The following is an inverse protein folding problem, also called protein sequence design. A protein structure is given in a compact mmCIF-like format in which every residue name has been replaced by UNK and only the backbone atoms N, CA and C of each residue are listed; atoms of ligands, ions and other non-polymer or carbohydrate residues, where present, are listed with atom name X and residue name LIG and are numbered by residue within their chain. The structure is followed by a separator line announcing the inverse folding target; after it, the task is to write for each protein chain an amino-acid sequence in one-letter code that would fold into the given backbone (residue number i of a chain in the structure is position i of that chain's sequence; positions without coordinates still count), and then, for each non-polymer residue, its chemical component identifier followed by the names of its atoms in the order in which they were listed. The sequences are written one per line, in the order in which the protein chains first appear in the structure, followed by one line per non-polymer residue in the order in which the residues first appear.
data_IF_346901924770
#
_entry.id   IF_346901924770
#
_cell.length_a   1.000
_cell.length_b   1.000
_cell.length_c   1.000
_cell.angle_alpha   90.00
_cell.angle_beta   90.00
_cell.angle_gamma   90.00
#
_symmetry.space_group_name_H-M   'P 1'
#
loop_
_entity.id
_entity.type
_entity.pdbx_description
1 polymer ?
#
# COMPACT_ATOMS: atom_id res chain seq x y z
N UNK A 1 17.44 18.78 -3.55
CA UNK A 1 16.97 17.31 -4.23
C UNK A 1 15.16 17.36 -5.11
N UNK A 2 15.37 16.97 -5.73
CA UNK A 2 13.70 16.60 -6.16
C UNK A 2 13.40 15.73 -5.40
N UNK A 3 12.05 15.80 -4.21
CA UNK A 3 11.13 15.04 -3.92
C UNK A 3 10.63 14.09 -4.88
N UNK A 4 10.59 12.97 -4.55
CA UNK A 4 9.69 11.79 -4.97
C UNK A 4 8.35 12.26 -4.87
N UNK A 5 7.74 12.12 -6.44
CA UNK A 5 5.66 12.72 -6.29
C UNK A 5 5.09 11.85 -5.75
N UNK A 6 3.95 12.03 -5.68
CA UNK A 6 2.94 11.02 -5.63
C UNK A 6 2.55 9.85 -5.92
N UNK A 7 2.70 10.36 -7.46
CA UNK A 7 2.55 9.30 -8.29
C UNK A 7 3.70 8.32 -8.23
N UNK A 8 5.02 8.66 -8.22
CA UNK A 8 6.27 8.43 -8.21
C UNK A 8 5.76 6.89 -7.02
N UNK A 9 5.61 7.25 -5.58
CA UNK A 9 5.45 7.03 -5.03
C UNK A 9 4.34 5.67 -4.98
N UNK A 10 3.50 5.66 -5.59
CA UNK A 10 2.09 5.00 -5.65
C UNK A 10 2.64 3.94 -6.89
N UNK A 11 3.19 4.51 -7.61
CA UNK A 11 3.91 3.24 -8.80
C UNK A 11 4.79 2.25 -7.99
N UNK A 12 5.93 2.75 -6.89
CA UNK A 12 6.64 2.17 -5.94
C UNK A 12 5.89 1.25 -5.28
N UNK A 13 4.56 1.48 -4.37
CA UNK A 13 4.24 0.82 -3.98
C UNK A 13 3.64 -0.32 -4.47
N UNK A 14 2.87 -0.08 -5.87
CA UNK A 14 1.98 -0.94 -6.55
C UNK A 14 3.30 -2.35 -7.10
N UNK A 15 4.61 -1.36 -7.14
CA UNK A 15 5.82 -2.31 -8.12
C UNK A 15 6.20 -3.12 -6.85
N UNK A 16 6.12 -3.31 -5.48
CA UNK A 16 6.31 -3.29 -4.28
C UNK A 16 5.57 -4.73 -3.89
N UNK A 17 4.19 -4.39 -4.41
CA UNK A 17 2.68 -5.72 -4.10
C UNK A 17 3.34 -6.27 -5.21
N UNK A 18 3.43 -6.61 -6.34
CA UNK A 18 4.03 -6.77 -7.67
C UNK A 18 5.41 -7.54 -7.14
N UNK A 19 6.10 -7.06 -6.38
CA UNK A 19 7.06 -8.16 -6.18
C UNK A 19 7.35 -9.06 -4.98
N UNK A 20 6.09 -8.51 -4.23
CA UNK A 20 5.98 -9.85 -3.22
C UNK A 20 5.08 -10.76 -3.38
N UNK A 21 3.87 -10.35 -4.65
CA UNK A 21 3.09 -11.70 -5.13
C UNK A 21 4.21 -12.39 -5.83
N UNK A 22 5.17 -12.01 -6.68
CA UNK A 22 6.29 -13.45 -7.10
C UNK A 22 7.53 -14.23 -5.98
N UNK A 23 7.17 -13.91 -4.87
CA UNK A 23 7.76 -14.69 -3.58
C UNK A 23 7.25 -16.12 -3.30
N UNK A 24 5.25 -16.06 -3.73
CA UNK A 24 4.94 -17.01 -3.59
C UNK A 24 4.59 -17.03 -2.36
N UNK A 25 5.01 -16.38 -1.27
CA UNK A 25 4.71 -16.53 0.31
C UNK A 25 3.31 -15.80 0.71
N UNK A 26 3.12 -14.35 0.13
CA UNK A 26 1.67 -13.94 0.30
C UNK A 26 1.11 -13.45 -1.13
N UNK A 27 -0.28 -13.12 -0.95
CA UNK A 27 -0.80 -12.26 -1.60
C UNK A 27 -0.99 -10.50 -1.25
N UNK A 28 -0.26 -9.97 -1.93
CA UNK A 28 -0.11 -8.72 -2.07
C UNK A 28 -1.30 -7.87 -3.00
N UNK A 29 -2.59 -7.37 -2.42
CA UNK A 29 -3.65 -6.25 -2.96
C UNK A 29 -2.96 -4.99 -3.07
N UNK A 30 -3.39 -4.12 -4.10
CA UNK A 30 -2.98 -2.79 -4.00
C UNK A 30 -4.57 -1.90 -4.75
N UNK A 31 -5.15 -1.48 -3.76
CA UNK A 31 -6.47 -1.00 -4.09
C UNK A 31 -6.65 0.59 -4.05
N UNK A 32 -7.02 1.05 -5.13
CA UNK A 32 -6.51 2.59 -5.22
C UNK A 32 -8.19 3.17 -5.36
N UNK A 33 -8.76 4.18 -4.64
CA UNK A 33 -9.65 4.90 -4.27
C UNK A 33 -10.23 6.01 -4.76
N UNK A 34 -10.08 6.49 -6.46
CA UNK A 34 -9.38 8.22 -6.75
C UNK A 34 -10.39 9.19 -6.28
N UNK A 35 -11.91 8.49 -5.84
CA UNK A 35 -12.99 9.51 -5.28
C UNK A 35 -12.28 9.80 -3.85
N UNK A 36 -11.97 8.88 -2.81
CA UNK A 36 -11.37 9.27 -1.99
C UNK A 36 -10.53 10.04 -1.45
N UNK A 37 -9.72 9.82 -2.44
CA UNK A 37 -8.04 10.01 -2.28
C UNK A 37 -7.02 8.86 -2.03
N UNK A 38 -7.42 7.92 -1.52
CA UNK A 38 -7.10 6.62 -0.61
C UNK A 38 -6.65 5.82 -1.45
N UNK A 39 -5.50 5.44 -1.25
CA UNK A 39 -4.51 4.14 -1.48
C UNK A 39 -4.70 2.91 -0.29
N UNK A 40 -4.71 1.68 -0.58
CA UNK A 40 -5.02 0.43 0.38
C UNK A 40 -4.31 -0.35 -0.06
N UNK A 41 -3.04 -0.85 0.72
CA UNK A 41 -2.46 -2.29 0.79
C UNK A 41 -3.01 -3.01 2.01
N UNK A 42 -3.32 -4.68 1.27
CA UNK A 42 -3.45 -5.55 1.87
C UNK A 42 -2.76 -6.63 1.54
N UNK A 43 -2.04 -7.25 2.80
CA UNK A 43 -1.45 -8.74 2.49
C UNK A 43 -2.10 -9.57 3.52
N UNK A 44 -1.69 -10.94 2.63
CA UNK A 44 -2.31 -12.21 3.54
C UNK A 44 -1.39 -13.28 2.58
N UNK A 45 -0.79 -14.51 3.98
CA UNK A 45 -0.57 -15.69 3.39
C UNK A 45 -1.16 -16.35 2.01
N UNK A 46 -0.14 -16.78 1.30
CA UNK A 46 -0.69 -17.44 0.24
C UNK A 46 -1.21 -18.81 0.36
N UNK A 47 -1.22 -19.65 1.27
CA UNK A 47 -1.87 -20.24 1.83
C UNK A 47 -3.46 -20.06 2.36
N UNK A 48 -3.50 -18.53 1.92
CA UNK A 48 -5.15 -18.53 2.84
C UNK A 48 -6.53 -18.98 2.21
N UNK A 49 -7.36 -19.60 3.08
CA UNK A 49 -8.45 -20.02 2.12
C UNK A 49 -9.70 -18.58 2.08
N UNK A 50 -9.78 -18.09 1.44
CA UNK A 50 -10.72 -17.04 0.95
C UNK A 50 -11.84 -17.58 1.11
N UNK A 51 -12.65 -18.32 0.95
CA UNK A 51 -13.97 -19.12 1.20
C UNK A 51 -14.15 -18.94 2.71
N UNK A 52 -13.23 -19.41 3.48
CA UNK A 52 -13.52 -19.17 5.12
C UNK A 52 -13.18 -17.97 5.88
N UNK A 53 -12.25 -17.31 5.11
CA UNK A 53 -12.00 -15.94 5.68
C UNK A 53 -12.85 -15.22 6.22
N UNK A 54 -12.50 -14.80 7.23
CA UNK A 54 -13.58 -13.59 7.96
C UNK A 54 -13.51 -12.08 7.93
N UNK A 55 -14.07 -11.01 7.67
CA UNK A 55 -13.50 -9.54 7.20
C UNK A 55 -12.45 -9.10 8.63
N UNK A 56 -11.43 -8.85 8.57
CA UNK A 56 -10.51 -8.57 9.52
C UNK A 56 -9.69 -9.45 9.80
N UNK A 57 -9.37 -10.33 9.57
CA UNK A 57 -8.39 -11.00 9.94
C UNK A 57 -6.61 -11.07 9.21
N UNK A 58 -7.01 -9.25 8.31
CA UNK A 58 -6.12 -8.99 7.16
C UNK A 58 -4.91 -7.57 7.75
N UNK A 59 -3.72 -7.91 7.81
CA UNK A 59 -2.70 -6.97 7.63
C UNK A 59 -3.09 -6.01 6.08
N UNK A 60 -2.91 -5.13 6.65
CA UNK A 60 -3.58 -3.88 5.80
C UNK A 60 -3.53 -2.31 6.41
N UNK A 61 -2.67 -1.64 5.93
CA UNK A 61 -2.46 -0.17 5.90
C UNK A 61 -2.91 0.75 4.80
N UNK A 62 -3.40 1.79 5.12
CA UNK A 62 -3.97 2.37 4.13
C UNK A 62 -3.15 4.10 3.95
N UNK A 63 -3.33 4.86 2.67
CA UNK A 63 -2.65 6.09 3.02
C UNK A 63 -3.84 6.94 2.35
N UNK A 64 -3.74 8.53 2.39
CA UNK A 64 -4.55 9.35 1.56
C UNK A 64 -3.65 9.79 1.20
N UNK A 65 -3.45 10.13 0.00
CA UNK A 65 -2.31 10.73 -1.36
C UNK A 65 -2.98 11.39 -1.93
N UNK A 66 -4.11 12.41 -1.71
CA UNK A 66 -4.45 13.68 -2.13
C UNK A 66 -6.24 14.07 -1.50
N UNK A 67 -6.23 15.05 -1.73
CA UNK A 67 -7.69 15.52 -1.24
C UNK A 67 -8.42 15.60 -2.29
N UNK A 68 -9.92 15.36 -2.48
CA UNK A 68 -10.73 15.27 -3.20
C UNK A 68 -12.06 16.34 -2.60
N UNK A 69 -12.94 16.47 -3.71
CA UNK A 69 -14.29 17.36 -3.45
C UNK A 69 -15.18 16.14 -2.61
N UNK A 70 -14.98 14.72 -2.70
CA UNK A 70 -16.29 13.68 -2.18
C UNK A 70 -15.27 13.90 -0.45
N UNK A 71 -14.05 13.94 -0.40
CA UNK A 71 -13.16 13.59 1.06
C UNK A 71 -12.45 14.97 0.85
N UNK A 72 -12.75 15.57 1.74
CA UNK A 72 -12.23 16.93 1.86
C UNK A 72 -11.20 16.75 2.55
N UNK A 73 -9.54 16.78 2.68
CA UNK A 73 -8.53 17.01 3.49
C UNK A 73 -7.68 18.06 3.87
N UNK A 74 -8.93 19.75 4.20
CA UNK A 74 -8.21 20.84 3.60
C UNK A 74 -6.99 21.17 5.05
N UNK A 75 -6.78 20.04 5.81
CA UNK A 75 -5.90 20.67 7.16
C UNK A 75 -4.40 19.78 6.26
N UNK A 76 -4.72 19.12 5.26
CA UNK A 76 -3.69 18.08 5.33
C UNK A 76 -2.91 19.10 3.81
N UNK A 77 -1.25 18.71 4.04
CA UNK A 77 -0.59 19.67 2.69
C UNK A 77 0.43 18.35 2.30
N UNK A 78 0.34 18.73 0.80
CA UNK A 78 1.09 17.67 -0.24
C UNK A 78 2.25 16.74 0.67
N UNK A 79 3.17 17.33 1.31
CA UNK A 79 3.82 16.85 2.24
C UNK A 79 3.11 15.98 3.31
N UNK A 80 2.12 16.10 3.73
CA UNK A 80 1.91 14.93 4.42
C UNK A 80 1.15 14.51 3.52
N UNK A 81 0.48 14.10 2.61
CA UNK A 81 0.22 12.94 1.64
C UNK A 81 1.46 12.48 1.39
N UNK A 82 2.66 12.94 0.67
CA UNK A 82 4.10 12.78 0.55
C UNK A 82 4.17 11.61 1.78
N UNK A 83 4.66 11.85 2.91
CA UNK A 83 4.98 10.88 3.95
C UNK A 83 3.96 10.00 4.41
N UNK A 84 2.79 10.10 4.22
CA UNK A 84 1.82 8.93 4.58
C UNK A 84 2.25 8.04 3.26
N UNK A 85 2.33 7.82 2.23
CA UNK A 85 2.89 7.36 1.17
C UNK A 85 4.24 6.49 1.22
N UNK A 86 5.08 7.64 2.04
CA UNK A 86 6.63 7.10 2.12
C UNK A 86 6.52 5.68 3.18
N UNK A 87 5.32 6.12 4.39
CA UNK A 87 4.87 5.07 5.20
C UNK A 87 4.60 3.89 4.69
N UNK A 88 3.80 4.07 3.74
CA UNK A 88 3.21 3.14 2.98
C UNK A 88 3.98 1.88 2.40
N UNK A 89 5.15 2.87 1.65
CA UNK A 89 6.17 2.04 1.03
C UNK A 89 6.54 1.35 2.11
N UNK A 90 6.99 1.76 3.08
CA UNK A 90 8.31 1.57 3.88
C UNK A 90 7.46 0.34 5.00
N UNK A 91 6.14 -0.24 5.00
CA UNK A 91 5.00 -0.93 5.59
C UNK A 91 5.55 -2.05 4.50
N UNK A 92 5.08 -1.63 3.19
CA UNK A 92 4.59 -2.32 2.14
C UNK A 92 6.21 -3.66 2.14
N UNK A 93 7.13 -2.45 1.74
CA UNK A 93 9.12 -3.44 1.90
C UNK A 93 8.83 -4.50 2.86
N UNK A 94 8.49 -4.23 4.20
CA UNK A 94 8.44 -5.29 5.38
C UNK A 94 8.04 -6.77 4.60
N UNK A 95 7.35 -6.80 3.59
CA UNK A 95 6.97 -7.63 2.98
C UNK A 95 7.89 -8.53 2.02
N UNK A 96 8.77 -8.06 1.80
CA UNK A 96 9.74 -8.24 0.97
C UNK A 96 10.85 -9.01 1.45
N UNK A 97 11.18 -10.57 1.14
CA UNK A 97 11.96 -10.85 1.42
C UNK A 97 13.15 -10.93 0.56
N UNK A 98 14.19 -9.99 0.57
CA UNK A 98 15.49 -9.95 0.33
C UNK A 98 16.07 -11.18 0.54
N UNK A 99 16.27 -12.11 0.00
CA UNK A 99 16.76 -13.64 0.31
C UNK A 99 17.82 -13.54 0.92
N UNK A 100 17.49 -14.82 2.26
CA UNK A 100 18.43 -15.54 3.12
C UNK A 100 17.64 -16.34 3.75
N UNK A 101 17.61 -17.44 3.56
CA UNK A 101 17.01 -19.11 4.30
C UNK A 101 16.19 -19.74 3.29
N UNK A 102 16.66 -20.69 2.77
CA UNK A 102 17.44 -22.02 2.79
C UNK A 102 18.39 -22.06 1.33
#
# INVERSE_FOLDING_TARGET
MNHTTPEELLLQILSTCLLINTQGKWHAFFDLAGHVGQVDVRVVPSNTNYHARKPGDTARQQATFTSTDQYPSEHLTEEHFRQALVDLLAWTQGYINMGNEE
#
